data_IF_518145891610
#
_entry.id   IF_518145891610
#
_cell.length_a   1.000
_cell.length_b   1.000
_cell.length_c   1.000
_cell.angle_alpha   90.00
_cell.angle_beta   90.00
_cell.angle_gamma   90.00
#
_symmetry.space_group_name_H-M   'P 1'
#
loop_
_entity.id
_entity.type
_entity.pdbx_description
1 polymer ?
#
# COMPACT_ATOMS: atom_id res chain seq x y z
N UNK A 1 -40.90 29.14 -25.35
CA UNK A 1 -41.32 28.99 -23.24
C UNK A 1 -40.01 27.92 -22.98
N UNK A 2 -38.97 29.03 -22.46
CA UNK A 2 -37.78 28.12 -21.85
C UNK A 2 -38.51 27.33 -20.15
N UNK A 3 -38.01 25.97 -20.30
CA UNK A 3 -37.57 24.72 -19.29
C UNK A 3 -37.23 25.65 -18.15
N UNK A 4 -37.83 25.21 -16.89
CA UNK A 4 -37.39 25.39 -15.31
C UNK A 4 -36.26 24.98 -15.13
N UNK A 5 -34.79 25.49 -14.75
CA UNK A 5 -33.91 24.64 -14.24
C UNK A 5 -34.41 23.77 -12.80
N UNK A 6 -33.63 22.29 -12.58
CA UNK A 6 -33.99 22.20 -11.74
C UNK A 6 -33.15 22.40 -10.82
N UNK A 7 -33.31 21.89 -9.11
CA UNK A 7 -31.73 22.10 -8.42
C UNK A 7 -30.95 21.17 -8.66
N UNK A 8 -29.78 21.77 -9.00
CA UNK A 8 -28.78 21.01 -9.20
C UNK A 8 -28.06 21.26 -10.78
N UNK A 9 -28.96 21.94 -11.69
CA UNK A 9 -28.83 21.97 -12.86
C UNK A 9 -27.72 23.33 -12.90
N UNK A 10 -26.77 23.44 -13.72
CA UNK A 10 -25.75 24.51 -14.33
C UNK A 10 -26.87 24.66 -15.32
N UNK A 11 -26.61 26.33 -15.09
CA UNK A 11 -26.98 27.36 -15.95
C UNK A 11 -25.72 28.85 -16.01
N UNK A 12 -26.27 29.19 -17.37
CA UNK A 12 -25.18 30.47 -17.52
C UNK A 12 -26.32 31.59 -17.72
N UNK A 13 -25.92 32.53 -16.73
CA UNK A 13 -26.66 33.54 -16.56
C UNK A 13 -25.81 34.86 -16.46
N UNK A 14 -25.97 36.11 -17.02
CA UNK A 14 -25.43 37.43 -17.33
C UNK A 14 -23.79 36.92 -17.39
N UNK A 15 -23.06 36.22 -18.62
CA UNK A 15 -22.27 35.60 -18.94
C UNK A 15 -21.61 35.04 -17.60
N UNK A 16 -22.05 34.63 -16.44
CA UNK A 16 -21.31 33.69 -15.35
C UNK A 16 -21.79 32.23 -15.41
N UNK A 17 -21.58 31.02 -15.11
CA UNK A 17 -21.85 29.51 -15.14
C UNK A 17 -22.04 29.80 -13.52
N UNK A 18 -23.32 28.98 -12.69
CA UNK A 18 -24.00 29.02 -11.60
C UNK A 18 -24.74 27.73 -11.51
N UNK A 19 -24.58 27.21 -10.38
CA UNK A 19 -25.50 26.16 -9.75
C UNK A 19 -26.25 26.82 -9.24
N UNK A 20 -27.90 26.06 -9.97
CA UNK A 20 -29.31 26.16 -9.31
C UNK A 20 -28.81 25.51 -7.72
N UNK A 21 -29.15 26.23 -6.75
CA UNK A 21 -29.59 25.44 -5.42
C UNK A 21 -31.46 24.86 -4.89
N UNK A 22 -32.00 26.02 -5.66
CA UNK A 22 -33.22 26.02 -5.39
C UNK A 22 -34.04 26.69 -6.33
N UNK A 23 -35.39 26.64 -6.53
CA UNK A 23 -36.42 27.26 -7.35
C UNK A 23 -37.70 27.94 -6.69
N UNK A 24 -38.40 29.01 -7.06
CA UNK A 24 -39.59 29.10 -5.90
C UNK A 24 -40.52 30.45 -7.08
N UNK A 25 -41.24 30.14 -6.18
CA UNK A 25 -42.80 30.83 -7.34
C UNK A 25 -42.97 32.30 -6.49
N UNK A 26 -42.40 33.32 -7.17
CA UNK A 26 -43.08 34.91 -6.24
C UNK A 26 -44.21 35.33 -6.51
N UNK A 27 -44.79 35.65 -5.75
CA UNK A 27 -46.01 36.64 -5.86
C UNK A 27 -46.44 37.47 -7.24
N UNK A 28 -47.19 37.11 -8.07
CA UNK A 28 -47.28 37.61 -9.55
C UNK A 28 -47.22 36.44 -10.35
N UNK A 29 -46.56 34.84 -9.90
CA UNK A 29 -46.10 34.31 -10.88
C UNK A 29 -44.82 33.71 -11.46
N UNK A 30 -44.35 35.32 -11.15
CA UNK A 30 -42.65 35.06 -11.60
C UNK A 30 -41.93 33.68 -10.74
N UNK A 31 -40.92 33.36 -11.53
CA UNK A 31 -39.77 32.18 -11.16
C UNK A 31 -38.62 32.77 -10.35
N UNK A 32 -38.19 32.59 -9.52
CA UNK A 32 -36.78 32.86 -9.08
C UNK A 32 -36.43 31.66 -8.65
N UNK A 33 -34.40 31.72 -9.34
CA UNK A 33 -33.72 31.03 -8.99
C UNK A 33 -33.02 31.32 -7.83
N UNK A 34 -32.57 30.56 -6.84
CA UNK A 34 -31.25 30.99 -6.37
C UNK A 34 -30.10 29.80 -6.18
N UNK A 35 -28.83 30.57 -6.77
CA UNK A 35 -27.96 30.30 -7.66
C UNK A 35 -26.74 30.13 -7.10
N UNK A 36 -25.58 29.50 -6.79
CA UNK A 36 -24.38 29.39 -6.18
C UNK A 36 -23.10 29.57 -7.69
N UNK A 37 -22.65 30.40 -7.79
CA UNK A 37 -21.60 30.43 -8.42
C UNK A 37 -20.47 29.95 -8.58
N UNK A 38 -19.57 28.72 -9.99
CA UNK A 38 -19.00 27.92 -9.96
C UNK A 38 -17.73 28.67 -10.46
N UNK A 39 -17.87 29.20 -11.22
CA UNK A 39 -16.56 29.91 -11.94
C UNK A 39 -15.67 31.33 -12.27
N UNK A 40 -14.91 31.61 -12.43
CA UNK A 40 -14.70 33.24 -12.35
C UNK A 40 -14.82 34.31 -11.32
N UNK A 41 -15.17 35.54 -11.44
CA UNK A 41 -15.65 35.85 -10.45
C UNK A 41 -16.58 35.66 -9.30
N UNK A 42 -17.16 34.87 -9.72
CA UNK A 42 -18.79 34.72 -8.95
C UNK A 42 -18.30 33.42 -8.30
N UNK A 43 -17.13 32.68 -8.22
CA UNK A 43 -17.00 31.85 -7.87
C UNK A 43 -17.83 32.06 -6.23
N UNK A 44 -18.93 30.67 -5.49
CA UNK A 44 -18.88 30.41 -4.23
C UNK A 44 -19.67 31.02 -3.70
N UNK A 45 -20.18 32.49 -4.89
CA UNK A 45 -21.22 33.47 -4.20
C UNK A 45 -22.35 33.26 -4.71
N UNK A 46 -23.53 33.53 -3.62
CA UNK A 46 -24.66 33.61 -3.76
C UNK A 46 -25.33 34.54 -3.99
N UNK A 47 -26.13 34.08 -5.21
CA UNK A 47 -27.45 35.59 -5.69
C UNK A 47 -28.90 34.52 -6.12
N UNK A 48 -29.87 35.31 -5.96
CA UNK A 48 -30.96 35.22 -6.57
C UNK A 48 -31.17 35.75 -8.06
N UNK A 49 -32.19 35.60 -9.22
CA UNK A 49 -32.01 35.66 -10.18
C UNK A 49 -33.88 35.41 -10.33
N UNK A 50 -35.00 36.79 -11.06
CA UNK A 50 -36.08 36.32 -11.93
C UNK A 50 -35.38 35.68 -13.27
N UNK A 51 -35.93 34.79 -13.37
CA UNK A 51 -35.61 33.50 -14.66
C UNK A 51 -36.34 34.18 -15.76
N UNK A 52 -37.68 35.07 -15.51
CA UNK A 52 -37.97 35.18 -16.23
C UNK A 52 -37.96 36.70 -17.08
N UNK A 53 -37.28 37.81 -16.33
CA UNK A 53 -36.51 38.83 -16.57
C UNK A 53 -34.94 38.31 -17.60
N UNK A 54 -34.28 37.40 -17.65
CA UNK A 54 -33.25 37.12 -17.80
C UNK A 54 -32.89 36.38 -19.15
N UNK A 55 -33.06 37.31 -20.18
CA UNK A 55 -33.00 36.87 -21.30
C UNK A 55 -32.22 35.86 -21.88
N UNK A 56 -31.06 36.35 -21.41
CA UNK A 56 -29.67 35.30 -22.22
C UNK A 56 -29.44 33.92 -21.07
N UNK A 57 -30.28 33.76 -20.46
CA UNK A 57 -30.28 32.76 -19.61
C UNK A 57 -30.82 31.39 -20.47
N UNK A 58 -29.66 30.77 -20.58
CA UNK A 58 -29.59 29.17 -20.63
C UNK A 58 -29.17 28.01 -19.87
N UNK A 59 -29.85 26.96 -19.81
CA UNK A 59 -29.31 25.69 -18.83
C UNK A 59 -28.32 24.80 -19.65
N UNK A 60 -27.43 24.74 -19.26
CA UNK A 60 -26.25 23.95 -19.45
C UNK A 60 -26.63 22.61 -19.43
N UNK A 61 -26.53 21.57 -20.47
CA UNK A 61 -26.95 20.30 -20.75
C UNK A 61 -25.01 19.59 -20.73
N UNK A 62 -24.72 18.99 -19.10
CA UNK A 62 -24.10 18.03 -19.08
C UNK A 62 -23.63 17.40 -20.45
N UNK A 63 -24.64 16.46 -21.09
CA UNK A 63 -24.65 15.59 -22.09
C UNK A 63 -23.95 16.46 -23.34
N UNK A 64 -23.87 17.78 -23.42
CA UNK A 64 -23.73 18.44 -24.55
C UNK A 64 -21.68 19.26 -24.45
N UNK A 65 -21.18 19.00 -22.83
CA UNK A 65 -19.96 19.40 -22.31
C UNK A 65 -18.58 18.57 -23.12
N UNK A 66 -18.09 19.61 -24.14
CA UNK A 66 -16.84 19.47 -25.00
C UNK A 66 -15.77 18.45 -23.67
N UNK A 67 -14.99 17.64 -23.34
CA UNK A 67 -13.97 17.27 -22.59
C UNK A 67 -13.12 18.05 -23.34
N UNK A 68 -11.91 18.80 -22.70
CA UNK A 68 -11.10 19.79 -23.29
C UNK A 68 -9.57 19.07 -22.88
N UNK A 69 -8.50 18.37 -23.08
CA UNK A 69 -7.41 17.83 -22.62
C UNK A 69 -7.11 19.26 -21.78
N UNK A 70 -6.90 19.28 -20.62
CA UNK A 70 -5.99 19.91 -19.82
C UNK A 70 -3.86 20.15 -20.08
N UNK A 71 -3.39 20.85 -20.80
CA UNK A 71 -2.56 20.76 -21.24
C UNK A 71 -1.63 21.85 -20.15
N UNK A 72 -2.05 22.12 -18.78
CA UNK A 72 -1.19 22.80 -17.79
C UNK A 72 -0.55 22.00 -17.31
N UNK A 73 0.59 22.77 -16.78
CA UNK A 73 1.42 21.99 -16.11
C UNK A 73 1.32 21.11 -14.59
N UNK A 74 -0.25 20.93 -13.74
CA UNK A 74 -0.26 20.62 -13.13
C UNK A 74 -1.24 19.28 -13.56
N UNK A 75 -1.20 19.09 -15.21
CA UNK A 75 -1.79 17.62 -15.45
C UNK A 75 -0.64 16.37 -14.84
N UNK A 76 0.63 17.26 -15.18
CA UNK A 76 1.86 16.06 -14.66
C UNK A 76 1.52 15.99 -12.91
N UNK A 77 1.53 16.84 -12.43
CA UNK A 77 1.26 16.68 -10.61
C UNK A 77 0.12 15.54 -10.54
N UNK A 78 -0.84 16.26 -11.41
CA UNK A 78 -2.41 15.40 -10.90
C UNK A 78 -2.13 13.92 -11.49
N UNK A 79 -1.27 13.49 -12.45
CA UNK A 79 -0.91 12.34 -13.07
C UNK A 79 -0.24 11.56 -12.17
N UNK A 80 0.47 12.30 -11.84
CA UNK A 80 1.99 11.56 -10.41
C UNK A 80 0.97 11.13 -9.19
N UNK A 81 -0.23 11.89 -8.55
CA UNK A 81 -0.91 11.96 -7.61
C UNK A 81 -1.74 10.44 -7.60
N UNK A 82 -2.19 11.14 -9.01
CA UNK A 82 -2.90 9.47 -9.60
C UNK A 82 -2.11 8.26 -9.47
N UNK A 83 -1.26 8.22 -9.81
CA UNK A 83 -0.46 6.96 -10.40
C UNK A 83 0.25 6.31 -8.57
N UNK A 84 0.28 7.69 -8.37
CA UNK A 84 1.30 7.19 -6.62
C UNK A 84 -0.16 6.45 -6.30
N UNK A 85 -1.35 7.20 -6.01
CA UNK A 85 -2.74 6.83 -5.27
C UNK A 85 -3.12 5.50 -6.10
N UNK A 86 -2.64 4.93 -6.86
CA UNK A 86 -3.13 3.45 -8.02
C UNK A 86 -2.06 2.66 -7.33
N UNK A 87 -0.83 3.02 -7.15
CA UNK A 87 0.47 2.40 -6.69
C UNK A 87 0.19 2.12 -4.80
N UNK A 88 -0.45 3.01 -4.54
CA UNK A 88 -0.86 2.89 -2.95
C UNK A 88 -2.29 2.39 -2.69
N UNK A 89 -3.10 1.75 -4.01
CA UNK A 89 -4.27 1.11 -4.01
C UNK A 89 -3.79 -0.35 -3.56
N UNK A 90 -3.89 -1.00 -2.08
CA UNK A 90 -3.48 -2.66 -2.27
C UNK A 90 -4.81 -3.33 -2.68
N UNK A 91 -4.54 -4.70 -3.67
CA UNK A 91 -4.86 -4.82 -4.34
C UNK A 91 -5.98 -5.90 -3.16
N UNK A 92 -7.24 -5.84 -3.36
CA UNK A 92 -8.04 -6.56 -2.84
C UNK A 92 -8.31 -8.12 -3.37
N UNK A 93 -7.93 -8.47 -4.44
CA UNK A 93 -7.95 -10.33 -5.19
C UNK A 93 -6.93 -10.81 -4.21
N UNK A 94 -7.62 -12.38 -4.32
CA UNK A 94 -7.06 -13.21 -3.96
C UNK A 94 -5.65 -13.99 -5.22
N UNK A 95 -6.36 -13.81 -6.33
CA UNK A 95 -5.10 -14.27 -7.35
C UNK A 95 -3.70 -14.01 -7.38
N UNK A 96 -2.94 -14.30 -7.38
CA UNK A 96 -1.72 -14.24 -7.83
C UNK A 96 -1.03 -13.15 -8.68
N UNK A 97 -0.45 -11.80 -8.52
CA UNK A 97 -0.19 -11.10 -9.77
C UNK A 97 1.01 -10.83 -10.22
N UNK A 98 1.70 -11.77 -9.96
CA UNK A 98 3.67 -11.90 -10.30
C UNK A 98 3.96 -12.94 -11.00
N UNK A 99 2.77 -13.96 -10.82
CA UNK A 99 2.65 -15.32 -11.90
C UNK A 99 2.83 -14.97 -13.29
N UNK A 100 3.73 -15.32 -13.75
CA UNK A 100 3.92 -15.28 -15.67
C UNK A 100 4.83 -13.73 -15.39
N UNK A 101 4.76 -12.87 -14.49
CA UNK A 101 5.14 -11.28 -14.54
C UNK A 101 6.21 -11.21 -14.02
N UNK A 102 6.66 -11.94 -13.11
CA UNK A 102 7.81 -11.52 -11.60
C UNK A 102 9.12 -12.22 -13.11
N UNK A 103 10.63 -11.73 -13.08
CA UNK A 103 11.40 -11.91 -13.54
C UNK A 103 12.21 -13.31 -13.33
N UNK A 104 11.33 -14.19 -13.40
CA UNK A 104 12.03 -15.60 -12.99
C UNK A 104 10.88 -16.23 -13.94
N UNK A 105 12.04 -18.12 -14.12
CA UNK A 105 10.89 -18.45 -14.47
C UNK A 105 9.82 -19.26 -14.16
N UNK A 106 8.80 -19.15 -14.90
CA UNK A 106 7.55 -19.27 -13.65
C UNK A 106 7.37 -20.95 -13.87
N UNK A 107 8.03 -21.64 -12.68
CA UNK A 107 7.68 -22.77 -12.43
C UNK A 107 6.21 -22.97 -11.60
N UNK A 108 5.03 -24.28 -11.72
CA UNK A 108 3.66 -24.24 -11.48
C UNK A 108 3.94 -24.79 -10.09
N UNK A 109 5.23 -25.07 -9.41
CA UNK A 109 5.45 -26.23 -8.02
C UNK A 109 5.53 -24.64 -7.20
N UNK A 110 5.59 -23.63 -8.18
CA UNK A 110 6.31 -22.33 -7.10
C UNK A 110 4.98 -21.48 -6.87
N UNK A 111 4.17 -21.83 -7.73
CA UNK A 111 2.61 -21.38 -7.40
C UNK A 111 2.55 -21.73 -6.24
N UNK A 112 2.16 -23.20 -5.78
CA UNK A 112 1.39 -23.58 -4.68
C UNK A 112 1.83 -22.73 -3.16
N UNK A 113 2.72 -22.35 -2.72
CA UNK A 113 3.52 -22.03 -1.58
C UNK A 113 2.63 -20.65 -1.75
N UNK A 114 2.64 -19.99 -3.27
CA UNK A 114 1.73 -18.69 -2.90
C UNK A 114 0.32 -18.66 -3.11
N UNK A 115 -0.12 -19.60 -3.88
CA UNK A 115 -1.40 -19.57 -3.24
C UNK A 115 -1.84 -19.99 -1.66
N UNK A 116 -1.64 -20.58 -1.12
CA UNK A 116 -1.67 -20.98 -0.12
C UNK A 116 -1.36 -19.51 1.16
N UNK A 117 -0.32 -18.98 0.78
CA UNK A 117 -0.26 -17.69 1.48
C UNK A 117 -1.07 -16.78 1.51
N UNK A 118 -1.77 -16.30 0.63
CA UNK A 118 -2.67 -15.17 -0.53
C UNK A 118 -4.28 -16.35 0.26
N UNK A 119 -4.40 -17.46 0.21
CA UNK A 119 -5.46 -17.37 1.08
C UNK A 119 -5.61 -17.43 2.41
N UNK A 120 -4.46 -17.03 2.99
CA UNK A 120 -4.40 -17.17 4.66
C UNK A 120 -4.36 -15.20 5.30
N UNK A 121 -5.11 -14.63 6.36
CA UNK A 121 -5.52 -13.64 6.73
C UNK A 121 -4.04 -13.20 7.51
N UNK A 122 -3.86 -14.15 8.15
CA UNK A 122 -2.26 -14.21 8.69
C UNK A 122 -1.37 -15.26 8.16
N UNK A 123 -0.30 -15.13 7.12
CA UNK A 123 0.45 -16.07 6.66
C UNK A 123 1.58 -16.76 7.81
N UNK A 124 1.35 -18.02 7.96
CA UNK A 124 2.60 -18.62 8.50
C UNK A 124 2.49 -19.73 8.10
N UNK A 125 3.79 -19.97 7.09
CA UNK A 125 4.03 -20.87 5.71
C UNK A 125 5.38 -21.77 6.34
N UNK A 126 5.39 -22.87 6.62
CA UNK A 126 7.42 -23.63 6.32
C UNK A 126 7.06 -24.04 4.70
N UNK A 127 8.02 -23.85 4.53
CA UNK A 127 8.57 -24.08 2.93
C UNK A 127 9.78 -25.45 3.05
N UNK A 128 9.92 -26.38 2.72
CA UNK A 128 10.56 -27.46 3.46
C UNK A 128 10.68 -28.29 1.82
N UNK A 129 10.97 -28.11 1.04
CA UNK A 129 11.64 -28.17 -0.58
C UNK A 129 12.67 -28.82 -0.30
N UNK A 130 13.41 -29.57 -1.32
CA UNK A 130 14.46 -30.22 -1.11
C UNK A 130 15.66 -29.28 -1.83
N UNK A 131 16.55 -29.34 -1.43
CA UNK A 131 17.67 -28.19 -1.30
C UNK A 131 17.88 -27.99 -2.77
N UNK A 132 17.82 -26.85 -3.60
CA UNK A 132 18.05 -26.03 -5.21
C UNK A 132 16.84 -25.78 -5.87
N UNK A 133 15.50 -26.59 -5.07
CA UNK A 133 14.12 -26.26 -6.05
C UNK A 133 13.56 -24.70 -5.60
N UNK A 134 14.51 -23.65 -5.10
CA UNK A 134 14.32 -22.22 -5.26
C UNK A 134 13.44 -21.65 -4.31
N UNK A 135 13.90 -22.16 -2.60
CA UNK A 135 12.91 -21.64 -1.63
C UNK A 135 13.13 -20.40 -1.47
N UNK A 136 13.91 -19.89 -1.57
CA UNK A 136 14.47 -18.26 -1.95
C UNK A 136 13.63 -17.70 -2.62
N UNK A 137 13.36 -18.28 -3.74
CA UNK A 137 12.64 -17.49 -4.53
C UNK A 137 11.33 -17.76 -4.60
N UNK A 138 10.69 -18.51 -3.55
CA UNK A 138 9.52 -18.86 -3.36
C UNK A 138 8.97 -17.87 -2.15
N UNK A 139 9.96 -17.48 -0.94
CA UNK A 139 9.81 -16.68 0.12
C UNK A 139 9.86 -14.94 -0.60
N UNK A 140 10.54 -14.99 -1.87
CA UNK A 140 10.86 -13.39 -2.42
C UNK A 140 9.20 -13.75 -3.51
N UNK A 141 8.74 -14.44 -4.19
CA UNK A 141 7.34 -14.38 -4.55
C UNK A 141 6.18 -13.99 -3.19
N UNK A 142 6.46 -14.71 -2.37
CA UNK A 142 5.55 -14.33 -1.37
C UNK A 142 5.25 -13.27 -0.72
N UNK A 143 6.31 -12.26 -0.73
CA UNK A 143 7.27 -11.63 0.50
C UNK A 143 6.59 -9.61 -1.02
N UNK A 144 6.53 -10.41 -2.54
CA UNK A 144 6.71 -9.70 -3.24
C UNK A 144 4.89 -9.23 -3.52
N UNK A 145 4.20 -10.25 -3.62
CA UNK A 145 2.20 -10.50 -3.47
C UNK A 145 2.47 -10.14 -2.08
N UNK A 146 2.80 -10.17 -1.18
CA UNK A 146 2.15 -9.73 0.13
C UNK A 146 2.33 -7.71 -0.35
N UNK A 147 3.83 -7.21 -0.32
CA UNK A 147 3.75 -6.23 -0.47
C UNK A 147 2.95 -5.52 -1.62
N UNK A 148 2.57 -6.13 -2.87
CA UNK A 148 1.89 -5.27 -3.82
C UNK A 148 0.10 -5.20 -3.29
N UNK A 149 0.11 -5.62 -2.25
CA UNK A 149 -1.29 -5.73 -1.19
C UNK A 149 -1.02 -4.72 0.37
N UNK A 150 -0.03 -4.58 0.40
CA UNK A 150 0.31 -3.41 1.51
C UNK A 150 0.41 -4.59 2.58
N UNK A 151 0.78 -5.89 2.77
CA UNK A 151 0.52 -6.76 3.80
C UNK A 151 1.86 -7.11 4.10
N UNK A 152 3.38 -6.51 3.27
CA UNK A 152 4.83 -6.71 3.85
C UNK A 152 5.44 -5.36 3.09
N UNK A 153 5.12 -4.27 4.12
CA UNK A 153 5.63 -3.10 4.12
C UNK A 153 7.28 -2.91 4.77
N UNK A 154 7.02 -3.77 5.98
CA UNK A 154 8.20 -4.40 7.47
C UNK A 154 8.27 -5.36 6.99
N UNK A 155 9.53 -5.63 6.33
CA UNK A 155 10.17 -6.78 6.23
C UNK A 155 11.56 -7.26 7.08
N UNK A 156 11.54 -8.37 7.75
CA UNK A 156 13.04 -9.14 8.40
C UNK A 156 13.14 -10.43 7.79
N UNK A 157 14.66 -10.55 7.26
CA UNK A 157 15.09 -11.73 6.36
C UNK A 157 16.03 -11.88 7.68
N UNK A 158 15.99 -13.27 8.34
CA UNK A 158 17.02 -14.05 9.59
C UNK A 158 17.68 -15.48 8.22
N UNK A 159 18.78 -15.20 8.18
CA UNK A 159 19.41 -15.96 7.67
C UNK A 159 20.97 -16.54 7.95
N UNK A 160 21.70 -17.35 7.69
CA UNK A 160 23.01 -17.78 8.10
C UNK A 160 23.69 -16.77 7.59
N UNK A 161 24.83 -16.67 8.20
CA UNK A 161 26.20 -15.48 7.53
C UNK A 161 26.74 -15.62 6.23
N UNK A 162 26.43 -16.83 5.69
CA UNK A 162 26.77 -17.06 3.93
C UNK A 162 25.77 -16.86 3.05
N UNK A 163 24.34 -16.62 3.59
CA UNK A 163 23.46 -16.53 3.08
C UNK A 163 23.24 -15.19 2.68
N UNK A 164 23.17 -14.59 3.66
CA UNK A 164 23.03 -13.26 4.06
C UNK A 164 23.21 -12.13 2.19
N UNK A 165 24.41 -12.16 1.77
CA UNK A 165 24.76 -11.90 0.03
C UNK A 165 23.85 -12.46 -1.06
N UNK A 166 23.94 -13.47 -0.55
CA UNK A 166 22.91 -14.35 -1.71
C UNK A 166 21.31 -14.02 -1.67
N UNK A 167 20.74 -13.94 -0.80
CA UNK A 167 19.56 -13.54 -0.39
C UNK A 167 19.60 -12.06 -0.59
N UNK A 168 20.29 -10.88 -0.48
CA UNK A 168 20.05 -9.66 -0.59
C UNK A 168 20.16 -9.41 -2.39
N UNK A 169 20.58 -10.00 -2.94
CA UNK A 169 21.33 -10.48 -4.19
C UNK A 169 19.91 -10.55 -4.87
N UNK A 170 19.39 -11.71 -4.64
CA UNK A 170 17.92 -12.45 -5.45
C UNK A 170 16.88 -11.76 -4.79
N UNK A 171 16.78 -11.09 -4.09
CA UNK A 171 15.71 -9.98 -3.36
C UNK A 171 15.85 -8.95 -4.02
N UNK A 172 17.12 -7.90 -4.29
CA UNK A 172 17.22 -7.22 -5.34
C UNK A 172 16.67 -7.21 -6.65
N UNK A 173 17.75 -8.23 -7.33
CA UNK A 173 17.57 -8.43 -8.84
C UNK A 173 16.60 -8.84 -9.44
N UNK A 174 15.44 -9.73 -8.79
CA UNK A 174 14.35 -10.25 -8.91
C UNK A 174 13.43 -9.90 -8.91
N UNK A 175 12.94 -9.23 -7.48
CA UNK A 175 11.83 -8.78 -6.77
C UNK A 175 11.74 -7.16 -6.46
N UNK A 176 12.83 -6.71 -6.96
CA UNK A 176 13.35 -4.99 -6.31
C UNK A 176 12.94 -4.74 -5.10
N UNK A 177 13.11 -5.45 -4.38
CA UNK A 177 13.23 -5.37 -2.82
C UNK A 177 14.42 -5.33 -1.98
N UNK A 178 14.78 -3.96 -1.76
CA UNK A 178 15.99 -3.90 -0.99
C UNK A 178 16.00 -4.28 0.50
N UNK A 179 16.98 -5.25 1.05
CA UNK A 179 17.31 -5.54 2.23
C UNK A 179 18.59 -4.83 2.88
N UNK A 180 18.19 -3.93 3.98
CA UNK A 180 19.51 -3.30 4.35
C UNK A 180 19.83 -4.19 5.27
N UNK A 181 21.32 -4.79 5.35
CA UNK A 181 21.74 -5.52 5.98
C UNK A 181 22.37 -4.80 7.23
N UNK A 182 21.92 -5.58 8.59
CA UNK A 182 22.15 -5.08 9.65
C UNK A 182 22.75 -5.95 10.37
N UNK A 183 24.02 -5.58 11.22
CA UNK A 183 25.25 -6.18 11.62
C UNK A 183 25.48 -4.98 12.91
N UNK A 184 26.12 -6.04 13.55
CA UNK A 184 26.79 -5.32 15.14
C UNK A 184 27.16 -4.43 14.94
N UNK A 185 28.01 -4.13 13.93
CA UNK A 185 29.33 -3.08 13.41
C UNK A 185 28.66 -1.93 12.67
N UNK A 186 27.34 -2.35 12.00
CA UNK A 186 26.13 -1.26 11.40
C UNK A 186 25.19 -0.61 12.29
N UNK A 187 24.49 -1.38 13.19
CA UNK A 187 23.95 -1.27 13.75
C UNK A 187 24.53 0.00 15.28
N UNK A 188 25.84 -0.74 16.27
CA UNK A 188 26.48 0.44 16.07
C UNK A 188 26.66 1.78 15.85
N UNK A 189 27.18 1.64 14.64
CA UNK A 189 27.25 3.13 13.82
C UNK A 189 25.79 3.82 14.21
N UNK A 190 24.71 3.30 13.82
CA UNK A 190 23.17 3.57 13.50
C UNK A 190 22.87 4.41 15.23
N UNK A 191 23.51 3.57 15.74
CA UNK A 191 23.38 4.09 17.63
C UNK A 191 23.66 5.29 17.83
N UNK A 192 24.78 5.48 17.59
CA UNK A 192 25.73 6.87 17.74
C UNK A 192 25.31 8.06 17.04
N UNK A 193 24.23 7.71 15.89
CA UNK A 193 23.50 8.69 15.43
C UNK A 193 21.93 9.26 15.13
N UNK A 194 21.30 8.04 16.56
CA UNK A 194 19.87 7.98 16.30
C UNK A 194 20.02 8.38 18.53
N UNK A 195 18.85 9.14 18.87
CA UNK A 195 18.87 9.32 20.00
C UNK A 195 18.67 7.98 20.41
N UNK A 196 19.24 7.72 22.29
CA UNK A 196 19.21 6.61 23.01
C UNK A 196 17.72 6.10 23.24
N UNK A 197 16.58 6.41 22.68
CA UNK A 197 14.84 5.63 22.92
C UNK A 197 14.87 5.77 21.95
N UNK A 198 15.50 5.72 20.60
CA UNK A 198 14.78 5.16 19.21
C UNK A 198 15.34 3.81 19.03
N UNK A 199 14.96 3.30 18.48
CA UNK A 199 15.06 1.84 18.26
C UNK A 199 15.83 1.64 16.59
N UNK A 200 16.65 1.25 16.62
CA UNK A 200 17.87 1.05 14.96
C UNK A 200 16.78 0.49 14.05
N UNK A 201 16.13 -0.70 14.10
CA UNK A 201 14.90 -1.18 13.51
C UNK A 201 13.97 -1.10 12.76
N UNK A 202 13.77 0.58 13.51
CA UNK A 202 12.92 1.58 13.43
C UNK A 202 13.24 2.18 12.02
N UNK A 203 14.46 2.40 11.75
CA UNK A 203 14.52 3.36 10.49
C UNK A 203 14.91 2.66 9.24
N UNK A 204 14.56 1.25 9.52
CA UNK A 204 14.87 0.26 8.13
C UNK A 204 13.38 -0.48 8.30
N UNK A 205 12.59 -0.09 7.21
CA UNK A 205 11.87 -0.64 6.71
C UNK A 205 11.67 -2.08 6.19
N UNK A 206 12.90 -2.91 5.63
CA UNK A 206 13.38 -4.07 4.89
C UNK A 206 14.87 -3.96 5.19
N UNK A 207 15.02 -5.27 6.28
CA UNK A 207 15.93 -5.40 7.08
C UNK A 207 16.52 -6.88 6.70
N UNK A 208 17.48 -7.47 6.82
CA UNK A 208 18.17 -8.63 6.46
C UNK A 208 19.67 -8.89 7.60
N UNK A 209 19.44 -9.62 8.87
CA UNK A 209 20.32 -10.06 10.12
C UNK A 209 20.32 -11.50 9.84
N UNK A 210 21.84 -11.90 10.41
CA UNK A 210 22.49 -13.36 10.71
C UNK A 210 21.91 -13.42 11.42
N UNK A 211 21.56 -15.37 11.66
CA UNK A 211 20.71 -15.78 13.34
C UNK A 211 22.30 -15.75 14.12
N UNK A 212 23.31 -16.15 14.05
CA UNK A 212 24.41 -16.20 14.15
C UNK A 212 24.28 -14.59 15.09
N UNK A 213 23.70 -13.33 15.23
CA UNK A 213 24.24 -12.14 15.09
C UNK A 213 23.23 -12.15 16.38
N UNK A 214 21.91 -12.98 16.28
CA UNK A 214 20.60 -12.65 17.01
C UNK A 214 21.01 -13.29 18.52
N UNK A 215 22.08 -14.76 18.04
CA UNK A 215 22.49 -14.66 19.30
C UNK A 215 23.01 -14.68 20.13
N UNK A 216 23.88 -13.88 19.66
CA UNK A 216 25.17 -13.70 20.52
C UNK A 216 24.96 -12.11 21.03
N UNK A 217 24.43 -10.96 20.17
CA UNK A 217 23.96 -9.98 20.70
C UNK A 217 22.15 -9.46 21.09
N UNK A 218 22.25 -9.79 22.52
CA UNK A 218 21.19 -9.56 23.46
C UNK A 218 20.38 -7.94 23.22
N UNK A 219 21.13 -6.88 22.50
CA UNK A 219 20.72 -5.91 22.02
C UNK A 219 19.84 -6.07 20.57
N UNK A 220 20.41 -6.49 19.94
CA UNK A 220 19.70 -6.45 18.76
C UNK A 220 18.83 -7.56 18.57
N UNK A 221 18.74 -8.27 19.84
CA UNK A 221 17.45 -9.36 19.90
C UNK A 221 16.48 -8.62 20.29
N UNK A 222 16.57 -7.99 21.26
CA UNK A 222 15.74 -6.91 22.23
C UNK A 222 15.02 -5.72 20.86
N UNK A 223 15.82 -5.37 20.46
CA UNK A 223 15.67 -4.38 19.11
C UNK A 223 14.29 -4.91 18.72
N UNK A 224 14.68 -6.33 17.81
CA UNK A 224 13.84 -7.03 17.07
C UNK A 224 13.05 -7.28 17.57
N UNK A 225 12.82 -7.54 18.85
CA UNK A 225 11.87 -8.26 19.18
C UNK A 225 10.38 -6.54 19.76
N UNK A 226 11.06 -5.27 20.08
CA UNK A 226 10.68 -4.33 20.28
C UNK A 226 10.27 -3.64 18.82
N UNK A 227 10.61 -4.31 17.58
CA UNK A 227 10.41 -3.91 16.30
C UNK A 227 8.97 -4.19 15.57
N UNK A 228 8.02 -3.49 15.19
CA UNK A 228 6.72 -4.40 14.65
C UNK A 228 7.23 -4.55 13.11
N UNK A 229 7.23 -6.12 12.32
CA UNK A 229 7.39 -6.74 11.38
C UNK A 229 5.85 -7.30 10.75
N UNK A 230 5.77 -6.37 9.26
CA UNK A 230 4.81 -7.14 8.41
C UNK A 230 5.10 -8.89 7.97
N UNK A 231 6.51 -8.94 7.83
CA UNK A 231 6.72 -10.16 7.55
C UNK A 231 8.17 -10.55 7.96
N UNK A 232 8.19 -12.22 8.69
CA UNK A 232 9.34 -12.67 8.78
C UNK A 232 9.89 -12.85 7.90
N UNK A 233 10.43 -13.69 7.44
CA UNK A 233 11.07 -14.52 7.01
C UNK A 233 12.65 -15.80 7.06
N UNK A 234 12.63 -16.61 7.50
CA UNK A 234 14.02 -17.45 8.18
C UNK A 234 14.38 -18.64 7.16
N UNK A 235 15.42 -17.96 7.16
CA UNK A 235 16.00 -18.96 5.82
C UNK A 235 16.60 -19.95 6.93
N UNK A 236 16.70 -21.30 6.35
CA UNK A 236 17.57 -22.49 7.16
C UNK A 236 17.09 -22.67 8.77
N UNK A 237 15.32 -22.45 8.99
CA UNK A 237 15.03 -22.55 10.27
C UNK A 237 15.42 -23.79 11.37
N UNK A 238 16.00 -24.79 10.49
CA UNK A 238 16.89 -25.91 11.23
C UNK A 238 17.65 -25.07 12.08
N UNK A 239 18.63 -24.19 11.87
CA UNK A 239 19.69 -23.56 12.73
C UNK A 239 19.25 -22.51 13.79
N UNK A 240 17.88 -22.47 13.80
CA UNK A 240 17.32 -21.75 14.68
C UNK A 240 16.72 -22.09 15.80
N UNK A 241 16.42 -23.57 15.53
CA UNK A 241 15.57 -24.56 16.37
C UNK A 241 16.75 -24.42 17.79
N UNK A 242 16.19 -24.88 18.90
CA UNK A 242 16.81 -24.88 20.39
C UNK A 242 17.19 -26.78 20.39
N UNK A 243 18.09 -27.32 20.12
CA UNK A 243 18.30 -28.76 20.30
C UNK A 243 18.29 -29.12 21.81
N UNK A 244 16.94 -29.67 22.16
CA UNK A 244 17.13 -30.37 23.47
C UNK A 244 17.28 -32.03 23.44
N UNK A 245 18.32 -31.27 24.50
CA UNK A 245 19.26 -32.92 24.63
C UNK A 245 18.47 -33.75 25.03
N UNK A 246 17.94 -35.09 24.23
CA UNK A 246 17.53 -36.77 24.55
C UNK A 246 16.08 -36.33 25.83
N UNK A 247 15.52 -36.87 25.02
CA UNK A 247 14.76 -38.64 25.35
C UNK A 247 13.15 -38.44 24.83
N UNK A 248 12.79 -39.61 24.00
CA UNK A 248 11.87 -39.62 23.34
C UNK A 248 10.56 -39.32 23.55
N UNK A 249 9.81 -38.69 22.69
CA UNK A 249 8.38 -39.51 22.46
C UNK A 249 7.73 -38.00 21.46
N UNK A 250 6.96 -38.57 20.48
CA UNK A 250 6.68 -37.92 18.81
C UNK A 250 5.53 -36.92 19.97
N UNK A 251 6.33 -35.69 19.21
CA UNK A 251 5.38 -34.12 19.71
C UNK A 251 5.73 -33.30 18.37
N UNK A 252 4.57 -33.52 17.38
CA UNK A 252 4.09 -32.44 16.61
C UNK A 252 3.82 -31.12 17.05
N UNK A 253 4.99 -30.21 16.98
CA UNK A 253 4.74 -28.64 17.43
C UNK A 253 3.90 -27.84 16.41
N UNK A 254 2.86 -27.56 16.92
CA UNK A 254 1.57 -26.59 16.52
C UNK A 254 1.82 -25.39 17.25
N UNK A 255 2.58 -24.09 16.93
CA UNK A 255 2.37 -23.08 17.79
C UNK A 255 1.87 -21.91 16.96
N UNK A 256 0.48 -22.25 18.10
CA UNK A 256 -0.55 -21.62 19.02
C UNK A 256 0.10 -20.02 19.33
N UNK A 257 -0.55 -18.99 19.41
CA UNK A 257 0.11 -17.66 19.96
C UNK A 257 -1.22 -17.75 21.21
N UNK A 258 -1.38 -18.05 22.41
CA UNK A 258 -2.00 -16.91 23.17
C UNK A 258 -1.35 -17.16 24.44
N UNK A 259 -1.51 -15.70 25.15
CA UNK A 259 -0.71 -14.92 26.44
C UNK A 259 -0.68 -13.70 25.99
N UNK A 260 -1.08 -12.53 25.74
CA UNK A 260 -1.60 -12.23 26.82
C UNK A 260 -0.94 -12.43 28.29
N UNK A 261 -0.66 -11.47 29.30
CA UNK A 261 -0.21 -11.32 30.61
C UNK A 261 1.99 -11.44 30.41
N UNK A 262 2.26 -10.12 30.35
CA UNK A 262 3.43 -9.32 30.88
C UNK A 262 4.37 -8.19 30.34
#
# INVERSE_FOLDING_TARGET
>A
MGSIPWPGSVVKLRSATWKVLGSNILKRGYREVHCRGISGIVRDKEARFVWDLEKDASILDPALVRLVPDNSTGLIDTKLHLEAAFRHTPTTSRQPLTLGRAAIDDLKFQHLPVEKALAQDRVRLLIADDVGLGKTLEAGLIASELAMRGRADRILVVATRAMLTQFQKEFWTRFSIPLARLDSAAIRRMRNRIPAHYNVFDQFDRSIVSIDTLKRDAQIREGIKNSYWDLIIIDEAHNAAVRRNTSGTKSQLTCSPESSAL
#
